data_IF_197424879169
#
_entry.id   IF_197424879169
#
_cell.length_a   1.000
_cell.length_b   1.000
_cell.length_c   1.000
_cell.angle_alpha   90.00
_cell.angle_beta   90.00
_cell.angle_gamma   90.00
#
_symmetry.space_group_name_H-M   'P 1'
#
loop_
_entity.id
_entity.type
_entity.pdbx_description
1 polymer ?
#
# COMPACT_ATOMS: atom_id res chain seq x y z
N UNK A 1 11.36 -26.38 2.09
CA UNK A 1 11.28 -24.71 1.56
C UNK A 1 12.35 -24.06 2.35
N UNK A 2 13.08 -23.08 1.42
CA UNK A 2 14.48 -22.23 2.04
C UNK A 2 14.13 -21.16 1.85
N UNK A 3 14.74 -20.19 3.06
CA UNK A 3 14.80 -19.09 3.10
C UNK A 3 16.44 -18.37 2.02
N UNK A 4 16.37 -17.19 1.57
CA UNK A 4 17.63 -16.47 1.19
C UNK A 4 18.85 -16.72 1.78
N UNK A 5 18.18 -15.13 2.34
CA UNK A 5 19.28 -14.08 3.43
C UNK A 5 18.44 -14.12 4.85
N UNK A 6 19.05 -14.78 5.72
CA UNK A 6 17.86 -15.20 7.27
C UNK A 6 18.89 -13.92 8.26
N UNK A 7 18.26 -13.41 8.92
CA UNK A 7 18.90 -12.46 10.22
C UNK A 7 17.79 -12.37 11.26
N UNK A 8 18.08 -13.28 12.22
CA UNK A 8 17.17 -13.75 13.23
C UNK A 8 17.47 -13.78 14.88
N UNK A 9 16.70 -13.69 15.72
CA UNK A 9 17.22 -14.07 17.11
C UNK A 9 17.86 -13.52 17.98
N UNK A 10 17.17 -11.74 17.83
CA UNK A 10 17.97 -10.95 18.06
C UNK A 10 19.19 -10.21 17.26
N UNK A 11 19.99 -10.22 16.98
CA UNK A 11 20.99 -10.87 15.21
C UNK A 11 20.72 -9.17 15.04
N UNK A 12 21.90 -8.27 14.84
CA UNK A 12 22.28 -7.14 14.38
C UNK A 12 23.03 -7.48 13.53
N UNK A 13 22.40 -6.89 12.20
CA UNK A 13 23.32 -6.75 11.12
C UNK A 13 23.14 -5.35 10.19
N UNK A 14 23.89 -5.01 9.71
CA UNK A 14 24.44 -3.20 9.59
C UNK A 14 24.51 -3.06 8.52
N UNK A 15 24.37 -4.23 7.34
CA UNK A 15 23.85 -4.11 5.62
C UNK A 15 23.42 -5.25 5.18
N UNK A 16 22.40 -5.49 4.69
CA UNK A 16 22.53 -6.42 3.25
C UNK A 16 22.61 -5.95 2.27
N UNK A 17 23.79 -5.80 1.00
CA UNK A 17 23.80 -5.15 0.17
C UNK A 17 24.06 -5.79 -1.51
N UNK A 18 23.65 -5.54 -2.39
CA UNK A 18 23.99 -6.23 -3.61
C UNK A 18 23.41 -7.05 -3.97
N UNK A 19 22.88 -7.98 -2.97
CA UNK A 19 23.03 -9.80 -3.19
C UNK A 19 21.37 -9.97 -4.07
N UNK A 20 21.67 -10.92 -4.71
CA UNK A 20 20.80 -11.66 -5.94
C UNK A 20 20.26 -12.60 -5.59
N UNK A 21 18.86 -12.60 -4.75
CA UNK A 21 18.45 -13.68 -4.67
C UNK A 21 17.15 -14.41 -5.05
N UNK A 22 16.84 -15.30 -5.66
CA UNK A 22 16.38 -15.63 -6.57
C UNK A 22 15.45 -17.46 -6.23
N UNK A 23 13.93 -17.55 -6.63
CA UNK A 23 13.54 -19.13 -6.37
C UNK A 23 13.72 -19.39 -4.94
N UNK A 24 13.28 -18.90 -3.89
CA UNK A 24 13.34 -19.40 -2.58
C UNK A 24 11.81 -19.67 -2.71
N UNK A 25 11.65 -20.83 -2.17
CA UNK A 25 10.62 -21.29 -1.80
C UNK A 25 9.57 -20.39 -0.67
N UNK A 26 10.43 -19.70 0.35
CA UNK A 26 9.77 -18.40 1.02
C UNK A 26 10.08 -16.74 0.96
N UNK A 27 11.01 -16.88 1.96
CA UNK A 27 11.42 -15.20 1.77
C UNK A 27 12.96 -15.15 0.72
N UNK A 28 13.32 -14.05 0.55
CA UNK A 28 14.37 -14.14 -0.44
C UNK A 28 15.19 -13.30 0.86
N UNK A 29 14.59 -12.20 1.58
CA UNK A 29 15.23 -11.50 2.69
C UNK A 29 14.50 -11.43 3.81
N UNK A 30 14.82 -11.97 4.75
CA UNK A 30 14.06 -12.46 6.06
C UNK A 30 14.61 -12.29 7.40
N UNK A 31 13.83 -11.16 7.87
CA UNK A 31 14.43 -10.56 8.88
C UNK A 31 13.38 -10.88 10.53
N UNK A 32 13.68 -11.91 11.14
CA UNK A 32 12.68 -12.38 12.10
C UNK A 32 13.10 -12.35 13.64
N UNK A 33 12.50 -12.36 14.32
CA UNK A 33 12.79 -13.12 15.98
C UNK A 33 13.58 -12.06 16.62
N UNK A 34 13.02 -10.79 16.73
CA UNK A 34 14.15 -9.40 17.17
C UNK A 34 14.91 -8.97 16.66
N UNK A 35 15.30 -9.23 15.49
CA UNK A 35 16.07 -8.85 14.77
C UNK A 35 16.23 -7.56 14.02
N UNK A 36 17.69 -7.19 13.40
CA UNK A 36 17.87 -5.97 13.66
C UNK A 36 18.70 -5.54 12.64
N UNK A 37 18.27 -4.95 11.18
CA UNK A 37 19.18 -4.87 10.13
C UNK A 37 19.01 -3.23 9.26
N UNK A 38 20.40 -2.61 10.12
CA UNK A 38 20.38 -1.13 9.84
C UNK A 38 19.92 -0.72 8.42
N UNK A 39 20.87 -1.68 7.13
CA UNK A 39 20.26 -0.65 5.56
C UNK A 39 20.42 -2.36 5.09
N UNK A 40 19.11 -1.97 4.27
CA UNK A 40 19.13 -3.27 2.67
C UNK A 40 19.23 -2.33 1.62
N UNK A 41 20.41 -2.42 0.66
CA UNK A 41 20.42 -1.76 -0.18
C UNK A 41 20.93 -2.30 -1.54
N UNK A 42 20.14 -2.29 -2.63
CA UNK A 42 20.85 -2.45 -4.48
C UNK A 42 20.82 -4.24 -4.13
N UNK A 43 19.62 -4.97 -3.52
CA UNK A 43 19.37 -6.08 -3.50
C UNK A 43 18.53 -6.25 -4.72
N UNK A 44 18.55 -7.76 -5.52
CA UNK A 44 17.04 -8.16 -6.26
C UNK A 44 16.73 -9.58 -5.21
N UNK A 45 15.77 -9.48 -4.97
CA UNK A 45 14.90 -10.53 -4.60
C UNK A 45 13.62 -11.02 -5.52
N UNK A 46 13.53 -12.14 -6.15
CA UNK A 46 13.12 -12.40 -7.44
C UNK A 46 12.60 -13.92 -7.12
N UNK A 47 11.00 -14.40 -7.56
CA UNK A 47 10.27 -15.25 -7.64
C UNK A 47 10.29 -16.41 -6.09
N UNK A 48 10.66 -15.69 -5.09
CA UNK A 48 10.08 -15.94 -4.13
C UNK A 48 8.57 -15.81 -3.11
N UNK A 49 8.43 -16.84 -2.25
CA UNK A 49 6.96 -16.09 -1.81
C UNK A 49 7.21 -14.87 -1.21
N UNK A 50 8.14 -14.40 -0.40
CA UNK A 50 8.18 -12.99 0.03
C UNK A 50 9.20 -12.26 -0.16
N UNK A 51 9.55 -11.38 -0.73
CA UNK A 51 10.76 -10.38 -1.36
C UNK A 51 11.75 -10.03 -0.36
N UNK A 52 11.05 -9.11 0.87
CA UNK A 52 11.31 -8.73 1.74
C UNK A 52 10.23 -9.27 3.09
N UNK A 53 10.82 -9.69 4.30
CA UNK A 53 9.81 -10.42 5.43
C UNK A 53 10.63 -9.97 6.37
N UNK A 54 9.59 -8.91 7.41
CA UNK A 54 10.13 -8.51 8.68
C UNK A 54 9.32 -8.93 9.63
N UNK A 55 9.53 -9.54 10.65
CA UNK A 55 8.52 -10.39 11.30
C UNK A 55 8.81 -10.16 12.31
N UNK A 56 7.46 -10.42 13.84
CA UNK A 56 8.21 -11.02 15.19
C UNK A 56 9.17 -9.94 15.69
N UNK A 57 8.88 -8.39 15.84
CA UNK A 57 9.40 -7.53 16.63
C UNK A 57 10.98 -7.14 15.91
N UNK A 58 11.05 -7.58 14.63
CA UNK A 58 12.32 -7.08 14.43
C UNK A 58 12.32 -5.59 13.14
N UNK A 59 13.00 -5.50 13.32
CA UNK A 59 13.19 -3.67 12.85
C UNK A 59 14.17 -3.66 11.43
N UNK A 60 13.55 -2.66 10.68
CA UNK A 60 14.85 -2.86 9.68
C UNK A 60 14.88 -1.02 9.30
N UNK A 61 16.03 -0.12 9.57
CA UNK A 61 16.16 1.17 9.49
C UNK A 61 16.08 1.95 8.16
N UNK A 62 16.49 1.73 6.99
CA UNK A 62 16.52 1.65 5.59
C UNK A 62 16.36 0.39 3.90
N UNK A 63 15.45 0.58 3.48
CA UNK A 63 15.40 -0.39 2.77
C UNK A 63 15.61 0.67 1.51
N UNK A 64 16.52 0.57 0.58
CA UNK A 64 16.67 1.83 -0.39
C UNK A 64 17.36 0.81 -1.92
N UNK A 65 16.40 1.38 -2.79
CA UNK A 65 16.98 0.78 -4.04
C UNK A 65 16.92 -0.83 -4.65
N UNK A 66 16.23 -1.32 -3.53
CA UNK A 66 16.04 -2.83 -4.08
C UNK A 66 14.95 -3.17 -5.32
N UNK A 67 14.65 -4.28 -5.62
CA UNK A 67 14.03 -5.21 -6.65
C UNK A 67 13.15 -6.09 -6.00
N UNK A 68 11.81 -5.75 -5.42
CA UNK A 68 11.41 -6.90 -5.07
C UNK A 68 9.77 -7.60 -6.21
N UNK A 69 10.59 -8.05 -7.26
CA UNK A 69 9.76 -8.21 -8.24
C UNK A 69 9.47 -9.74 -8.62
N UNK A 70 8.53 -10.06 -8.80
CA UNK A 70 7.75 -11.48 -9.42
C UNK A 70 7.89 -12.68 -8.16
N UNK A 71 7.32 -11.66 -7.09
CA UNK A 71 7.40 -12.79 -5.87
C UNK A 71 5.82 -13.22 -5.46
N UNK A 72 5.22 -13.33 -4.24
CA UNK A 72 3.97 -13.54 -3.98
C UNK A 72 3.54 -11.95 -3.58
N UNK A 73 4.38 -11.67 -2.59
CA UNK A 73 4.74 -10.47 -1.78
C UNK A 73 6.30 -9.62 -1.83
N UNK A 74 6.10 -8.67 -2.25
CA UNK A 74 6.58 -7.91 -2.72
C UNK A 74 7.43 -8.19 -1.16
N UNK A 75 6.70 -7.61 -0.30
CA UNK A 75 7.11 -6.67 0.93
C UNK A 75 6.60 -6.85 2.21
N UNK A 76 6.59 -7.70 3.19
CA UNK A 76 5.59 -8.09 4.26
C UNK A 76 6.17 -7.51 5.49
N UNK A 77 5.36 -6.87 6.30
CA UNK A 77 6.02 -6.61 7.76
C UNK A 77 4.66 -7.11 8.44
N UNK A 78 4.89 -7.71 9.57
CA UNK A 78 4.33 -8.46 10.60
C UNK A 78 4.64 -8.23 11.95
N UNK A 79 3.48 -8.46 13.04
CA UNK A 79 3.83 -8.62 14.49
C UNK A 79 4.79 -7.83 14.82
N UNK A 80 4.11 -6.70 15.15
CA UNK A 80 5.14 -5.39 15.80
C UNK A 80 6.07 -5.38 15.36
N UNK A 81 6.61 -5.26 13.97
CA UNK A 81 7.95 -5.53 13.44
C UNK A 81 7.65 -4.09 12.61
N UNK A 82 8.81 -3.45 12.55
CA UNK A 82 8.94 -1.75 12.27
C UNK A 82 9.90 -1.53 10.82
N UNK A 83 9.82 -0.79 10.19
CA UNK A 83 10.38 -0.50 9.26
C UNK A 83 10.42 1.28 8.84
N UNK A 84 11.66 1.31 9.07
CA UNK A 84 11.53 3.30 9.51
C UNK A 84 11.41 3.85 7.78
N UNK A 85 12.28 3.48 6.85
CA UNK A 85 12.71 4.31 5.53
C UNK A 85 12.79 3.60 4.87
N UNK A 86 11.70 3.26 3.88
CA UNK A 86 11.21 2.16 2.75
C UNK A 86 11.38 2.83 1.45
N UNK A 87 12.41 3.48 1.10
CA UNK A 87 12.67 3.97 -0.11
C UNK A 87 13.02 4.18 -1.51
N UNK A 88 12.65 4.25 -2.74
CA UNK A 88 12.54 4.41 -3.74
C UNK A 88 12.98 2.71 -4.40
N UNK A 89 12.41 1.78 -4.18
CA UNK A 89 12.12 0.34 -4.49
C UNK A 89 11.19 0.43 -5.23
N UNK A 90 11.57 -1.07 -6.40
CA UNK A 90 11.06 -1.21 -7.06
C UNK A 90 9.83 -2.69 -6.54
N UNK A 91 8.44 -2.52 -6.72
CA UNK A 91 7.68 -3.93 -6.77
C UNK A 91 6.89 -3.86 -7.33
N UNK A 92 7.60 -5.08 -8.43
CA UNK A 92 6.59 -5.25 -9.61
C UNK A 92 6.49 -6.52 -10.05
N UNK A 93 5.34 -6.76 -10.52
CA UNK A 93 4.49 -8.18 -10.41
C UNK A 93 4.76 -9.08 -9.76
N UNK A 94 4.34 -8.41 -8.50
CA UNK A 94 3.88 -10.21 -7.38
C UNK A 94 2.39 -9.73 -7.40
N UNK A 95 2.04 -11.13 -6.64
CA UNK A 95 0.79 -11.06 -6.27
C UNK A 95 0.29 -9.92 -5.10
N UNK A 96 0.72 -9.45 -4.47
CA UNK A 96 0.82 -8.38 -3.85
C UNK A 96 2.06 -7.31 -3.88
N UNK A 97 1.89 -6.19 -3.32
CA UNK A 97 3.49 -5.26 -3.36
C UNK A 97 3.71 -4.94 -1.79
N UNK A 98 3.11 -4.03 -1.48
CA UNK A 98 3.48 -4.04 0.23
C UNK A 98 2.19 -4.76 1.11
N UNK A 99 2.18 -5.20 2.35
CA UNK A 99 1.24 -6.43 3.06
C UNK A 99 1.75 -5.59 4.10
N UNK A 100 0.78 -5.34 5.66
CA UNK A 100 1.23 -5.10 6.46
C UNK A 100 -0.12 -5.46 7.36
N UNK A 101 0.34 -6.29 8.85
CA UNK A 101 -0.37 -6.78 9.40
C UNK A 101 -0.02 -6.44 11.08
N UNK A 102 -1.03 -7.10 11.99
CA UNK A 102 -0.50 -7.41 13.79
C UNK A 102 0.31 -6.49 14.26
N UNK A 103 -0.05 -5.09 14.74
CA UNK A 103 0.47 -3.86 14.60
C UNK A 103 1.75 -3.43 14.16
N UNK A 104 2.04 -4.22 12.79
CA UNK A 104 3.49 -3.60 12.43
C UNK A 104 3.21 -2.03 12.09
N UNK A 105 4.48 -1.26 11.45
CA UNK A 105 4.57 0.16 11.21
C UNK A 105 5.80 0.35 10.98
N UNK A 106 5.24 1.15 9.56
CA UNK A 106 5.74 1.80 8.92
C UNK A 106 5.86 3.53 9.02
N UNK A 107 7.52 4.15 8.74
CA UNK A 107 7.18 5.41 9.58
C UNK A 107 7.32 6.24 8.14
N UNK A 108 8.26 5.65 7.08
CA UNK A 108 8.04 6.19 5.87
C UNK A 108 8.17 5.63 4.75
N UNK A 109 7.16 5.19 3.72
CA UNK A 109 6.74 4.10 2.81
C UNK A 109 6.99 5.54 1.18
N UNK A 110 8.14 5.46 0.84
CA UNK A 110 8.37 6.68 -0.03
C UNK A 110 9.03 6.23 -1.26
N UNK A 111 8.72 7.20 -2.46
CA UNK A 111 9.23 7.29 -3.94
C UNK A 111 9.33 5.64 -4.24
N UNK A 112 8.68 4.99 -3.96
CA UNK A 112 8.77 3.43 -4.60
C UNK A 112 7.70 3.45 -5.53
N UNK A 113 7.88 2.05 -6.46
CA UNK A 113 7.19 1.76 -7.73
C UNK A 113 6.50 0.78 -7.87
N UNK A 114 5.36 1.01 -7.83
CA UNK A 114 4.47 -0.31 -7.02
C UNK A 114 4.00 -0.36 -8.16
N UNK A 115 4.43 -1.56 -9.38
CA UNK A 115 3.49 -1.90 -10.82
C UNK A 115 3.07 -3.36 -10.81
N UNK A 116 1.67 -3.38 -11.74
CA UNK A 116 1.99 -4.46 -12.24
C UNK A 116 1.60 -5.75 -11.21
N UNK A 117 1.28 -5.50 -9.93
CA UNK A 117 1.15 -6.53 -8.90
C UNK A 117 -0.68 -6.50 -8.85
N UNK A 118 -0.49 -8.20 -8.66
CA UNK A 118 -2.19 -8.70 -9.00
C UNK A 118 -2.94 -8.75 -8.21
N UNK A 119 -3.75 -9.92 -7.97
CA UNK A 119 -4.87 -10.21 -6.46
C UNK A 119 -4.97 -8.89 -5.83
N UNK A 120 -3.41 -8.87 -4.68
CA UNK A 120 -3.44 -8.55 -3.05
C UNK A 120 -3.94 -7.05 -3.34
N UNK A 121 -3.24 -6.22 -4.90
CA UNK A 121 -3.40 -5.18 -4.93
C UNK A 121 -2.08 -4.31 -5.01
N UNK A 122 -1.54 -2.76 -4.60
CA UNK A 122 -0.18 -2.34 -4.53
C UNK A 122 0.24 -1.97 -3.10
N UNK A 123 -1.15 -1.82 -2.36
CA UNK A 123 -0.60 -1.40 -0.71
C UNK A 123 -1.54 -2.49 0.07
N UNK A 124 -1.25 -3.45 1.05
CA UNK A 124 -2.34 -3.80 1.88
C UNK A 124 -1.86 -3.65 3.29
N UNK A 125 -2.48 -2.62 3.78
CA UNK A 125 -2.54 -2.50 5.54
C UNK A 125 -3.79 -2.72 6.53
N UNK A 126 -3.39 -3.99 7.41
CA UNK A 126 -4.65 -4.42 8.04
C UNK A 126 -4.00 -3.92 9.33
N UNK A 127 -4.63 -4.25 10.47
CA UNK A 127 -4.23 -3.34 11.81
C UNK A 127 -2.69 -3.25 12.21
N UNK A 128 -2.23 -1.98 11.58
CA UNK A 128 -1.10 -1.50 11.05
C UNK A 128 -0.93 -0.06 11.03
N UNK A 129 0.34 0.17 11.14
CA UNK A 129 0.26 2.01 10.79
C UNK A 129 1.20 1.91 9.40
N UNK A 130 0.72 3.09 8.79
CA UNK A 130 1.71 3.47 7.55
C UNK A 130 1.53 4.94 7.54
N UNK A 131 3.05 5.55 6.80
CA UNK A 131 2.93 7.01 6.01
C UNK A 131 3.87 6.62 5.08
N UNK A 132 2.85 6.91 3.41
CA UNK A 132 3.10 6.68 1.92
C UNK A 132 3.20 7.69 1.67
N UNK A 133 4.51 7.88 1.57
CA UNK A 133 4.79 9.61 0.67
C UNK A 133 5.47 9.36 -1.19
N UNK A 134 4.83 10.06 -2.07
CA UNK A 134 5.35 10.28 -3.05
C UNK A 134 5.68 8.86 -3.83
N UNK A 135 4.70 7.53 -3.88
CA UNK A 135 4.58 7.03 -4.21
C UNK A 135 4.09 6.61 -5.80
N UNK A 136 4.61 6.00 -6.90
CA UNK A 136 3.38 5.62 -8.12
C UNK A 136 2.96 4.11 -8.01
N UNK A 137 1.87 4.16 -7.75
CA UNK A 137 0.85 2.52 -7.86
C UNK A 137 0.07 2.78 -8.69
N UNK A 138 0.44 1.54 -10.01
CA UNK A 138 -0.35 1.62 -11.11
C UNK A 138 -0.22 0.09 -11.60
N UNK A 139 -1.44 -0.17 -12.20
CA UNK A 139 -1.81 -1.43 -13.20
C UNK A 139 -1.98 -2.50 -12.31
N UNK A 140 -2.36 -2.12 -11.03
CA UNK A 140 -2.96 -3.13 -10.24
C UNK A 140 -3.91 -4.42 -10.86
N UNK A 141 -4.00 -5.32 -10.21
CA UNK A 141 -5.29 -6.10 -10.78
C UNK A 141 -6.33 -5.76 -9.80
N UNK A 142 -5.59 -5.95 -8.21
CA UNK A 142 -6.87 -5.62 -7.39
C UNK A 142 -6.62 -3.66 -7.00
N UNK A 143 -7.14 -3.43 -5.83
CA UNK A 143 -7.25 -1.95 -5.64
C UNK A 143 -5.24 -1.75 -5.73
N UNK A 144 -5.37 -0.15 -5.94
CA UNK A 144 -3.97 0.51 -5.55
C UNK A 144 -3.58 0.81 -3.98
N UNK A 145 -4.53 0.96 -3.17
CA UNK A 145 -4.16 1.17 -1.58
C UNK A 145 -5.55 0.64 -0.99
N UNK A 146 -5.65 -0.55 -0.07
CA UNK A 146 -6.35 -0.87 0.64
C UNK A 146 -6.03 -0.65 2.90
N UNK A 147 -7.03 -0.15 2.78
CA UNK A 147 -6.86 -0.12 4.43
C UNK A 147 -7.99 -0.46 5.02
N UNK A 148 -7.50 -1.43 6.07
CA UNK A 148 -8.75 -2.38 6.66
C UNK A 148 -8.39 -2.77 8.17
N UNK A 149 -8.95 -3.30 9.23
CA UNK A 149 -9.20 -3.61 10.12
C UNK A 149 -8.53 -2.90 11.55
N UNK A 150 -8.87 -1.83 11.40
CA UNK A 150 -8.41 -0.55 11.80
C UNK A 150 -7.13 -0.21 12.20
N UNK A 151 -6.74 -0.10 10.72
CA UNK A 151 -5.20 0.44 10.18
C UNK A 151 -5.30 1.98 10.39
N UNK A 152 -4.11 1.98 10.27
CA UNK A 152 -4.18 3.71 10.00
C UNK A 152 -2.88 4.24 8.89
N UNK A 153 -3.54 4.83 7.85
CA UNK A 153 -2.83 5.64 7.12
C UNK A 153 -2.54 6.95 6.93
N UNK A 154 -1.71 7.69 6.70
CA UNK A 154 -1.07 9.20 5.61
C UNK A 154 -1.21 8.70 4.63
N UNK A 155 -1.54 9.01 3.57
CA UNK A 155 -0.81 9.33 2.02
C UNK A 155 -0.83 10.71 1.83
N UNK A 156 0.37 10.85 1.30
CA UNK A 156 0.73 12.44 0.91
C UNK A 156 1.36 12.07 -0.82
N UNK A 157 0.92 12.96 -1.66
CA UNK A 157 1.66 13.21 -3.11
C UNK A 157 1.57 12.14 -3.75
N UNK A 158 1.35 10.79 -3.27
CA UNK A 158 1.36 9.41 -3.99
C UNK A 158 -0.25 9.82 -5.05
N UNK A 159 0.54 9.38 -6.21
CA UNK A 159 -0.29 8.72 -7.76
C UNK A 159 -0.52 7.29 -7.74
N UNK A 160 -1.83 7.12 -7.98
CA UNK A 160 -2.74 5.85 -8.04
C UNK A 160 -3.16 5.98 -9.24
N UNK A 161 -2.84 4.73 -10.32
CA UNK A 161 -3.08 5.16 -11.36
C UNK A 161 -3.71 3.41 -12.16
N UNK A 162 -4.81 3.56 -12.88
CA UNK A 162 -5.49 2.31 -13.71
C UNK A 162 -5.53 1.11 -13.03
N UNK A 163 -5.61 1.02 -11.52
CA UNK A 163 -5.38 0.03 -11.17
C UNK A 163 -7.15 -0.57 -11.00
N UNK A 164 -7.14 -2.17 -10.98
CA UNK A 164 -8.30 -2.80 -11.20
C UNK A 164 -9.27 -2.81 -10.14
N UNK A 165 -9.62 -3.05 -9.18
CA UNK A 165 -10.62 -2.84 -8.37
C UNK A 165 -10.73 -1.60 -7.21
N UNK A 166 -10.35 0.05 -7.40
CA UNK A 166 -10.18 0.63 -6.68
C UNK A 166 -8.91 1.74 -6.58
N UNK A 167 -8.77 3.34 -6.67
CA UNK A 167 -7.75 4.13 -6.27
C UNK A 167 -7.46 3.81 -4.68
N UNK A 168 -8.09 4.23 -4.22
CA UNK A 168 -7.89 4.42 -2.35
C UNK A 168 -9.14 3.80 -1.12
N UNK A 169 -8.97 2.96 -0.20
CA UNK A 169 -10.29 2.12 0.41
C UNK A 169 -9.78 2.18 1.52
N UNK A 170 -11.12 2.26 2.33
CA UNK A 170 -10.93 2.22 3.95
C UNK A 170 -12.00 1.57 4.24
N UNK A 171 -11.89 0.73 4.92
CA UNK A 171 -12.79 -0.66 5.65
C UNK A 171 -12.29 -0.95 7.13
N UNK A 172 -13.94 -1.38 7.34
CA UNK A 172 -13.51 -2.23 8.88
C UNK A 172 -12.62 -1.38 9.89
N UNK A 173 -13.23 0.22 10.26
CA UNK A 173 -13.16 0.89 11.13
C UNK A 173 -11.44 1.42 10.84
N UNK A 174 -11.35 0.95 9.61
CA UNK A 174 -9.58 2.07 8.99
C UNK A 174 -9.73 3.79 9.37
N UNK A 175 -8.77 3.75 9.26
CA UNK A 175 -8.66 5.52 9.02
C UNK A 175 -7.72 6.00 8.26
N UNK A 176 -7.95 6.70 7.01
CA UNK A 176 -7.16 6.92 6.36
C UNK A 176 -7.00 8.66 5.99
N UNK A 177 -5.89 9.81 5.88
CA UNK A 177 -6.19 11.02 5.91
C UNK A 177 -5.11 10.91 4.24
N UNK A 178 -5.60 11.76 3.50
CA UNK A 178 -5.03 11.39 2.39
C UNK A 178 -4.75 12.96 1.87
N UNK A 179 -3.93 13.56 1.47
CA UNK A 179 -3.48 15.16 0.82
C UNK A 179 -2.67 15.02 -0.02
N UNK A 180 -2.70 15.59 -1.00
CA UNK A 180 -1.76 16.12 -2.85
C UNK A 180 -1.99 14.81 -3.61
N UNK A 181 -2.80 13.58 -2.96
CA UNK A 181 -2.98 12.50 -4.10
C UNK A 181 -3.77 12.55 -5.09
N UNK A 182 -3.24 11.67 -5.95
CA UNK A 182 -4.14 11.49 -7.25
C UNK A 182 -4.57 10.36 -7.70
N UNK A 183 -5.60 10.36 -8.09
CA UNK A 183 -6.47 9.47 -8.26
C UNK A 183 -6.72 8.93 -9.71
N UNK A 184 -6.65 8.32 -10.41
CA UNK A 184 -6.94 8.61 -12.06
C UNK A 184 -6.58 6.71 -12.37
N UNK A 185 -7.90 7.00 -13.30
CA UNK A 185 -8.04 5.51 -14.19
C UNK A 185 -8.55 4.30 -13.38
N UNK A 186 -8.70 4.47 -12.23
CA UNK A 186 -9.20 3.45 -10.94
C UNK A 186 -10.42 2.71 -11.21
N UNK A 187 -10.51 1.38 -11.72
CA UNK A 187 -12.11 0.85 -11.94
C UNK A 187 -12.75 1.03 -10.46
N UNK A 188 -14.09 0.79 -10.46
CA UNK A 188 -14.77 0.82 -9.19
C UNK A 188 -15.36 1.88 -8.53
N UNK A 189 -13.70 2.63 -8.13
CA UNK A 189 -13.99 3.85 -7.33
C UNK A 189 -12.92 4.52 -7.29
N UNK A 190 -12.70 5.86 -7.26
CA UNK A 190 -11.41 6.91 -7.27
C UNK A 190 -10.69 6.31 -5.58
N UNK A 191 -12.03 6.65 -4.20
CA UNK A 191 -11.59 7.04 -3.17
C UNK A 191 -12.90 6.24 -2.57
N UNK A 192 -12.85 5.35 -1.41
CA UNK A 192 -13.68 4.87 -0.78
C UNK A 192 -13.74 4.48 0.86
N UNK A 193 -14.74 5.40 1.50
CA UNK A 193 -14.77 4.48 2.73
C UNK A 193 -16.10 3.78 2.92
N UNK A 194 -16.11 2.64 3.82
CA UNK A 194 -17.11 1.67 3.70
C UNK A 194 -16.79 0.69 4.82
N UNK A 195 -18.27 0.32 6.03
CA UNK A 195 -18.02 -0.11 6.97
C UNK A 195 -18.14 0.63 8.11
N UNK A 196 -18.65 0.25 9.50
CA UNK A 196 -18.65 0.98 10.41
C UNK A 196 -17.75 1.45 10.66
N UNK A 197 -17.25 2.72 11.18
CA UNK A 197 -16.15 3.43 11.39
C UNK A 197 -14.92 3.38 10.84
N UNK A 198 -15.52 3.18 9.74
CA UNK A 198 -14.17 3.28 8.30
C UNK A 198 -14.19 5.13 8.15
N UNK A 199 -12.58 5.72 8.51
CA UNK A 199 -13.06 7.26 7.73
C UNK A 199 -12.27 7.40 6.48
N UNK A 200 -12.57 8.22 5.91
CA UNK A 200 -11.42 8.84 5.11
C UNK A 200 -11.16 10.42 5.05
N UNK A 201 -10.49 10.96 5.14
CA UNK A 201 -10.05 12.25 5.01
C UNK A 201 -9.25 12.88 3.73
N UNK A 202 -10.36 13.33 2.83
CA UNK A 202 -9.51 13.91 1.68
C UNK A 202 -9.21 15.33 1.96
N UNK A 203 -7.77 15.57 1.88
CA UNK A 203 -7.11 17.07 1.98
C UNK A 203 -6.97 17.71 0.82
N UNK A 204 -6.32 19.26 0.64
CA UNK A 204 -5.53 20.08 -0.17
C UNK A 204 -4.93 18.95 -1.26
N UNK A 205 -5.31 19.60 -2.67
CA UNK A 205 -5.09 18.77 -3.90
C UNK A 205 -5.03 17.73 -4.11
N UNK A 206 -5.93 17.30 -3.68
CA UNK A 206 -6.39 15.82 -4.31
C UNK A 206 -7.42 16.34 -5.58
N UNK A 207 -7.11 14.96 -6.64
CA UNK A 207 -7.48 15.11 -7.24
C UNK A 207 -8.26 13.28 -7.68
N UNK A 208 -9.83 13.54 -8.17
CA UNK A 208 -10.15 12.01 -8.74
C UNK A 208 -10.60 12.47 -9.78
N UNK A 209 -9.85 11.47 -10.94
CA UNK A 209 -10.20 11.28 -12.22
C UNK A 209 -10.26 10.43 -13.07
N UNK A 210 -11.46 10.32 -14.36
CA UNK A 210 -11.57 8.88 -15.06
C UNK A 210 -11.77 7.77 -14.59
N UNK A 211 -12.76 7.70 -12.86
CA UNK A 211 -12.85 6.46 -12.43
C UNK A 211 -13.99 5.42 -13.26
N UNK A 212 -13.25 4.43 -13.75
CA UNK A 212 -14.16 3.86 -14.80
C UNK A 212 -14.77 2.47 -14.22
N UNK A 213 -15.45 1.84 -14.90
CA UNK A 213 -16.82 1.31 -14.46
C UNK A 213 -16.25 -0.30 -15.03
N UNK A 214 -17.00 -0.80 -13.41
CA UNK A 214 -16.32 -2.67 -13.32
C UNK A 214 -17.24 -3.32 -14.08
N UNK A 215 -16.40 -4.32 -15.04
CA UNK A 215 -17.32 -5.48 -15.81
C UNK A 215 -18.63 -5.55 -16.07
N UNK A 216 -19.18 -5.82 -14.39
CA UNK A 216 -20.70 -5.37 -14.33
C UNK A 216 -21.10 -4.05 -14.55
N UNK A 217 -20.63 -3.26 -14.76
CA UNK A 217 -21.28 -1.55 -15.11
C UNK A 217 -21.85 -1.06 -13.55
N UNK A 218 -21.40 -1.85 -12.73
CA UNK A 218 -22.89 -1.24 -11.54
C UNK A 218 -21.99 -0.26 -10.61
N UNK A 219 -20.56 -0.22 -10.65
CA UNK A 219 -19.47 1.25 -9.62
C UNK A 219 -19.21 1.93 -10.95
N UNK A 220 -18.61 2.62 -10.30
CA UNK A 220 -17.09 4.30 -11.04
C UNK A 220 -17.27 5.38 -11.03
N UNK A 221 -17.77 5.68 -9.36
CA UNK A 221 -17.26 6.65 -8.84
C UNK A 221 -16.37 7.47 -8.38
N UNK A 222 -16.04 8.50 -8.27
CA UNK A 222 -15.26 9.27 -7.68
C UNK A 222 -15.03 9.10 -6.40
N UNK A 223 -16.13 9.02 -5.86
CA UNK A 223 -15.59 9.20 -4.39
C UNK A 223 -17.16 8.15 -3.77
N UNK A 224 -16.75 7.20 -2.67
CA UNK A 224 -18.03 6.37 -2.22
C UNK A 224 -17.82 6.56 -0.94
N UNK A 225 -19.00 6.86 -0.23
CA UNK A 225 -18.95 7.00 1.57
C UNK A 225 -20.33 5.41 1.59
N UNK A 226 -19.85 4.21 1.88
CA UNK A 226 -20.98 3.35 2.17
C UNK A 226 -21.01 2.99 3.01
N UNK A 227 -22.25 2.04 3.72
CA UNK A 227 -22.69 1.10 5.24
C UNK A 227 -21.70 1.81 5.88
N UNK A 228 -21.97 2.69 6.35
CA UNK A 228 -21.76 3.09 7.63
C UNK A 228 -20.31 3.95 7.43
N UNK A 229 -19.64 3.93 6.74
CA UNK A 229 -18.52 4.66 6.27
C UNK A 229 -18.39 5.88 6.44
N UNK A 230 -17.32 7.10 6.27
CA UNK A 230 -17.42 8.25 6.46
C UNK A 230 -16.19 8.88 5.66
N UNK A 231 -16.59 9.88 4.79
CA UNK A 231 -15.48 10.42 3.83
C UNK A 231 -15.54 11.61 4.16
N UNK A 232 -15.00 12.18 4.36
CA UNK A 232 -15.04 14.00 4.83
C UNK A 232 -13.72 14.69 3.80
N UNK A 233 -14.09 15.66 3.22
CA UNK A 233 -12.92 16.73 2.37
C UNK A 233 -12.74 17.56 3.33
N UNK A 234 -11.68 17.96 3.32
CA UNK A 234 -10.91 19.39 4.60
C UNK A 234 -10.92 20.53 3.14
N UNK A 235 -10.85 19.97 1.54
CA UNK A 235 -10.91 20.78 0.79
C UNK A 235 -11.30 20.05 -0.33
N UNK A 236 -12.21 20.99 -0.93
CA UNK A 236 -13.19 20.28 -2.15
C UNK A 236 -11.89 19.50 -3.35
N UNK A 237 -12.04 18.26 -3.43
CA UNK A 237 -11.07 17.98 -4.26
C UNK A 237 -11.13 18.48 -5.65
N UNK A 238 -10.60 17.70 -7.31
CA UNK A 238 -10.50 18.03 -8.13
C UNK A 238 -11.40 16.65 -8.63
N UNK A 239 -12.66 16.71 -8.90
CA UNK A 239 -13.11 15.51 -9.30
C UNK A 239 -13.91 16.23 -11.02
N UNK A 240 -13.49 14.89 -12.16
CA UNK A 240 -13.91 14.89 -13.14
C UNK A 240 -13.67 13.83 -13.91
N UNK A 241 -14.43 13.37 -14.89
CA UNK A 241 -14.53 12.11 -15.79
C UNK A 241 -15.08 11.03 -15.52
N UNK A 242 -15.57 10.65 -14.05
CA UNK A 242 -15.61 9.61 -13.24
C UNK A 242 -17.40 8.90 -13.40
N UNK A 243 -17.47 7.85 -14.44
CA UNK A 243 -17.87 7.18 -15.17
C UNK A 243 -19.35 7.22 -14.36
N UNK A 244 -19.34 7.02 -13.70
CA UNK A 244 -20.85 6.17 -12.31
C UNK A 244 -20.91 8.27 -12.13
N UNK A 245 -20.66 8.98 -12.25
CA UNK A 245 -20.64 10.17 -11.19
C UNK A 245 -19.54 10.78 -10.34
N UNK A 246 -19.42 11.47 -9.91
CA UNK A 246 -18.47 12.01 -8.99
C UNK A 246 -18.21 11.44 -7.28
N UNK A 247 -19.79 11.56 -6.99
CA UNK A 247 -19.99 11.17 -5.55
C UNK A 247 -21.29 9.89 -5.53
N UNK A 248 -21.19 8.68 -4.48
CA UNK A 248 -21.72 7.65 -3.97
C UNK A 248 -22.03 7.91 -2.62
N UNK A 249 -23.05 8.24 -2.42
CA UNK A 249 -23.84 8.05 -0.91
C UNK A 249 -23.25 9.63 0.01
N UNK A 250 -23.07 9.85 1.53
CA UNK A 250 -23.06 10.99 2.44
C UNK A 250 -21.00 11.45 2.41
N UNK A 251 -21.15 12.44 1.91
CA UNK A 251 -19.79 12.77 2.20
C UNK A 251 -19.72 14.33 2.60
N UNK A 252 -18.88 14.45 3.37
CA UNK A 252 -18.98 15.99 4.31
C UNK A 252 -17.77 17.16 3.72
N UNK A 253 -18.26 18.25 2.92
CA UNK A 253 -16.67 19.09 2.27
C UNK A 253 -16.47 18.83 1.01
N UNK A 254 -17.06 17.29 -0.33
CA UNK A 254 -16.28 17.23 -0.80
C UNK A 254 -16.94 17.61 -2.21
N UNK A 255 -18.02 18.18 -2.31
CA UNK A 255 -18.61 18.70 -3.51
C UNK A 255 -18.74 20.46 -3.03
N UNK A 256 -18.58 21.64 -4.40
CA UNK A 256 -18.46 23.14 -3.77
C UNK A 256 -20.47 23.17 -3.36
#
# INVERSE_FOLDING_TARGET
SQQGILVQRGSTTREILNNDVRDNGQSGLFVENQARVDVITGNVSNGNSVGLSILDRSSVGRVESNDFSRNDIGVQLAATATGENLRGNTIDSNRGGLFMDRASVVTAFENNKLRNNRELGGINVGASTAAIGANEISGTLGAGVTVASQGRVTLTGTVIDGNGDGGLSAFDGATVTAAGVRLSNNVAHGAQAAGAGSTLTLGAGTSITGTRRTASGSAGFGIISAAGGVVTCTSPPSLSGNAAGNLFGAATGCIP
#
